data_IF_068985082907
#
_entry.id   IF_068985082907
#
_cell.length_a   1.000
_cell.length_b   1.000
_cell.length_c   1.000
_cell.angle_alpha   90.00
_cell.angle_beta   90.00
_cell.angle_gamma   90.00
#
_symmetry.space_group_name_H-M   'P 1'
#
loop_
_entity.id
_entity.type
_entity.pdbx_description
1 polymer ?
2 branched ?
3 non-polymer ?
4 non-polymer ?
5 water ?
#
# COMPACT_ATOMS: atom_id res chain seq x y z
N UNK A 2 10.74 32.81 34.10
CA UNK A 2 10.49 32.42 35.48
C UNK A 2 10.97 31.00 35.73
N UNK A 3 11.46 30.74 36.94
CA UNK A 3 12.06 29.46 37.29
C UNK A 3 11.08 28.29 37.22
N UNK A 4 9.81 28.55 37.53
CA UNK A 4 8.80 27.50 37.58
C UNK A 4 8.52 26.91 36.20
N UNK A 5 8.36 27.78 35.21
CA UNK A 5 8.03 27.33 33.86
C UNK A 5 9.22 26.68 33.16
N UNK A 6 10.43 27.11 33.51
CA UNK A 6 11.64 26.54 32.94
C UNK A 6 11.77 25.08 33.37
N UNK A 7 11.45 24.82 34.63
CA UNK A 7 11.45 23.45 35.14
C UNK A 7 10.36 22.64 34.46
N UNK A 8 9.24 23.30 34.15
CA UNK A 8 8.14 22.66 33.44
C UNK A 8 8.53 22.30 32.01
N UNK A 9 9.25 23.20 31.34
CA UNK A 9 9.71 22.96 29.98
C UNK A 9 10.71 21.81 29.94
N UNK A 10 11.61 21.77 30.92
CA UNK A 10 12.60 20.70 31.02
C UNK A 10 11.93 19.34 31.25
N UNK A 11 10.89 19.33 32.08
CA UNK A 11 10.16 18.09 32.35
C UNK A 11 9.43 17.63 31.09
N UNK A 12 8.84 18.59 30.38
CA UNK A 12 8.17 18.32 29.11
C UNK A 12 9.16 17.78 28.08
N UNK A 13 10.36 18.35 28.07
CA UNK A 13 11.41 17.90 27.16
C UNK A 13 11.74 16.43 27.38
N UNK A 14 11.79 16.01 28.64
CA UNK A 14 12.08 14.64 28.98
C UNK A 14 10.95 13.70 28.62
N UNK A 15 9.72 14.15 28.85
CA UNK A 15 8.54 13.36 28.52
C UNK A 15 8.42 13.16 27.02
N UNK A 16 8.70 14.22 26.27
CA UNK A 16 8.63 14.14 24.81
C UNK A 16 9.70 13.21 24.25
N UNK A 17 10.90 13.29 24.80
CA UNK A 17 12.00 12.44 24.36
C UNK A 17 11.69 10.97 24.60
N UNK A 18 11.09 10.68 25.75
CA UNK A 18 10.72 9.31 26.07
C UNK A 18 9.59 8.82 25.17
N UNK A 19 8.63 9.70 24.90
CA UNK A 19 7.54 9.38 23.97
C UNK A 19 8.07 9.05 22.58
N UNK A 20 9.06 9.82 22.14
CA UNK A 20 9.66 9.62 20.82
C UNK A 20 10.43 8.30 20.75
N UNK A 21 11.17 8.00 21.82
CA UNK A 21 11.92 6.75 21.89
C UNK A 21 10.99 5.54 21.92
N UNK A 22 9.92 5.65 22.70
CA UNK A 22 8.95 4.57 22.82
C UNK A 22 8.14 4.41 21.54
N UNK A 23 7.92 5.52 20.84
CA UNK A 23 7.13 5.49 19.61
C UNK A 23 7.88 4.87 18.43
N UNK A 24 9.19 5.10 18.37
CA UNK A 24 10.01 4.49 17.32
C UNK A 24 10.06 2.98 17.50
N UNK A 25 10.12 2.54 18.75
CA UNK A 25 10.11 1.12 19.08
C UNK A 25 8.76 0.49 18.72
N UNK A 26 7.67 1.15 19.09
CA UNK A 26 6.35 0.59 18.81
C UNK A 26 5.94 0.71 17.35
N UNK A 27 6.61 1.59 16.61
CA UNK A 27 6.42 1.66 15.17
C UNK A 27 6.96 0.40 14.51
N UNK A 28 8.15 -0.03 14.93
CA UNK A 28 8.77 -1.23 14.37
C UNK A 28 8.05 -2.50 14.83
N UNK A 29 7.57 -2.49 16.07
CA UNK A 29 6.80 -3.61 16.61
C UNK A 29 5.51 -3.78 15.82
N UNK A 30 4.83 -2.66 15.57
CA UNK A 30 3.60 -2.64 14.80
C UNK A 30 3.77 -3.18 13.38
N UNK A 31 4.82 -2.73 12.71
CA UNK A 31 5.03 -3.07 11.30
C UNK A 31 5.52 -4.50 11.11
N UNK A 32 5.99 -5.12 12.19
CA UNK A 32 6.41 -6.51 12.12
C UNK A 32 5.21 -7.43 12.35
N UNK A 33 4.92 -8.31 11.38
CA UNK A 33 5.64 -8.47 10.11
C UNK A 33 4.83 -8.02 8.89
N UNK A 34 3.65 -7.45 9.11
CA UNK A 34 2.73 -7.20 8.01
C UNK A 34 2.70 -5.77 7.49
N UNK A 35 3.65 -4.96 7.93
CA UNK A 35 3.72 -3.58 7.48
C UNK A 35 5.09 -3.16 6.99
N UNK A 36 5.11 -2.11 6.16
CA UNK A 36 6.34 -1.53 5.66
C UNK A 36 6.20 -0.02 5.59
N UNK A 37 7.18 0.70 6.13
CA UNK A 37 7.17 2.15 6.08
C UNK A 37 8.07 2.68 4.98
N UNK A 38 7.56 3.64 4.21
CA UNK A 38 8.35 4.31 3.19
C UNK A 38 8.03 5.80 3.20
N UNK A 39 8.97 6.61 3.67
CA UNK A 39 8.73 8.03 3.83
C UNK A 39 7.61 8.23 4.83
N UNK A 40 6.61 9.01 4.45
CA UNK A 40 5.50 9.28 5.35
C UNK A 40 4.34 8.31 5.12
N UNK A 41 4.54 7.37 4.22
CA UNK A 41 3.51 6.37 3.92
C UNK A 41 3.77 5.05 4.64
N UNK A 42 2.69 4.40 5.05
CA UNK A 42 2.78 3.08 5.66
C UNK A 42 1.91 2.09 4.89
N UNK A 43 2.53 1.02 4.39
CA UNK A 43 1.78 -0.07 3.75
C UNK A 43 1.53 -1.18 4.76
N UNK A 44 0.30 -1.69 4.81
CA UNK A 44 0.01 -2.84 5.66
C UNK A 44 -0.99 -3.78 5.01
N UNK A 45 -0.75 -5.08 5.16
CA UNK A 45 -1.67 -6.07 4.64
C UNK A 45 -2.55 -6.62 5.76
N UNK A 46 -3.79 -6.96 5.42
CA UNK A 46 -4.71 -7.55 6.38
C UNK A 46 -4.55 -9.05 6.44
N UNK A 47 -3.87 -9.60 5.44
CA UNK A 47 -3.63 -11.03 5.37
C UNK A 47 -4.76 -11.79 4.69
N UNK A 48 -5.73 -11.06 4.15
CA UNK A 48 -6.88 -11.67 3.48
C UNK A 48 -7.02 -11.19 2.04
N UNK A 49 -7.81 -11.93 1.26
CA UNK A 49 -8.03 -11.62 -0.15
C UNK A 49 -9.43 -11.09 -0.39
N UNK A 50 -9.55 -10.12 -1.29
CA UNK A 50 -10.83 -9.52 -1.65
C UNK A 50 -10.84 -9.11 -3.12
N UNK A 51 -12.03 -8.88 -3.67
CA UNK A 51 -12.14 -8.29 -4.99
C UNK A 51 -11.64 -6.86 -4.89
N UNK A 52 -11.35 -6.23 -6.03
CA UNK A 52 -10.85 -4.86 -6.02
C UNK A 52 -11.80 -3.91 -5.30
N UNK A 53 -13.09 -4.02 -5.61
CA UNK A 53 -14.09 -3.12 -5.04
C UNK A 53 -14.21 -3.28 -3.52
N UNK A 54 -14.19 -4.53 -3.06
CA UNK A 54 -14.25 -4.80 -1.63
C UNK A 54 -12.99 -4.33 -0.92
N UNK A 55 -11.85 -4.50 -1.56
CA UNK A 55 -10.58 -4.05 -1.01
C UNK A 55 -10.58 -2.53 -0.88
N UNK A 56 -11.14 -1.87 -1.89
CA UNK A 56 -11.27 -0.42 -1.89
C UNK A 56 -12.14 0.04 -0.72
N UNK A 57 -13.19 -0.72 -0.43
CA UNK A 57 -14.07 -0.40 0.69
C UNK A 57 -13.38 -0.63 2.03
N UNK A 58 -12.64 -1.74 2.13
CA UNK A 58 -11.93 -2.08 3.36
C UNK A 58 -10.88 -1.03 3.72
N UNK A 59 -10.08 -0.64 2.73
CA UNK A 59 -9.03 0.35 2.96
C UNK A 59 -9.59 1.72 3.35
N UNK A 60 -10.64 2.15 2.65
CA UNK A 60 -11.30 3.42 2.94
C UNK A 60 -11.89 3.41 4.34
N UNK A 61 -12.64 2.36 4.65
CA UNK A 61 -13.23 2.16 5.96
C UNK A 61 -12.19 2.26 7.08
N UNK A 62 -11.00 1.73 6.82
CA UNK A 62 -9.93 1.70 7.81
C UNK A 62 -9.22 3.05 7.96
N UNK A 63 -9.61 4.01 7.13
CA UNK A 63 -9.05 5.36 7.20
C UNK A 63 -7.90 5.58 6.24
N UNK A 64 -7.66 4.59 5.38
CA UNK A 64 -6.59 4.69 4.40
C UNK A 64 -7.09 4.55 2.98
N UNK A 65 -6.23 4.01 2.12
CA UNK A 65 -6.56 3.75 0.73
C UNK A 65 -5.72 2.57 0.25
N UNK A 66 -5.97 2.11 -0.97
CA UNK A 66 -5.16 1.03 -1.51
C UNK A 66 -3.80 1.54 -1.96
N UNK A 67 -2.85 0.62 -2.09
CA UNK A 67 -1.46 0.96 -2.38
C UNK A 67 -1.22 1.60 -3.75
N UNK A 68 -0.63 2.79 -3.74
CA UNK A 68 -0.21 3.47 -4.96
C UNK A 68 1.31 3.63 -4.96
N UNK A 69 2.04 2.61 -5.44
CA UNK A 69 3.50 2.69 -5.50
C UNK A 69 3.96 3.75 -6.49
N UNK A 70 4.55 4.83 -5.98
CA UNK A 70 4.98 5.94 -6.82
C UNK A 70 6.49 5.98 -7.04
N UNK A 71 7.17 4.94 -6.58
CA UNK A 71 8.62 4.84 -6.73
C UNK A 71 9.05 3.39 -6.60
N UNK A 72 10.30 3.11 -6.96
CA UNK A 72 10.84 1.76 -6.83
C UNK A 72 10.88 1.34 -5.36
N UNK A 73 11.15 2.30 -4.48
CA UNK A 73 11.21 2.02 -3.05
C UNK A 73 9.85 1.57 -2.52
N UNK A 74 8.80 2.30 -2.90
CA UNK A 74 7.45 1.95 -2.49
C UNK A 74 7.02 0.61 -3.09
N UNK A 75 7.34 0.39 -4.36
CA UNK A 75 6.99 -0.87 -5.01
C UNK A 75 7.70 -2.06 -4.38
N UNK A 76 8.97 -1.87 -4.02
CA UNK A 76 9.75 -2.93 -3.41
C UNK A 76 9.20 -3.29 -2.02
N UNK A 77 8.69 -2.28 -1.32
CA UNK A 77 8.07 -2.50 -0.02
C UNK A 77 6.83 -3.38 -0.15
N UNK A 78 6.05 -3.13 -1.20
CA UNK A 78 4.87 -3.94 -1.49
C UNK A 78 5.27 -5.35 -1.87
N UNK A 79 6.37 -5.47 -2.60
CA UNK A 79 6.89 -6.76 -3.03
C UNK A 79 7.20 -7.64 -1.82
N UNK A 80 7.75 -7.04 -0.78
CA UNK A 80 8.11 -7.77 0.43
C UNK A 80 6.88 -8.33 1.13
N UNK A 81 5.82 -7.53 1.20
CA UNK A 81 4.57 -7.96 1.83
C UNK A 81 3.92 -9.08 1.04
N UNK A 82 3.90 -8.94 -0.28
CA UNK A 82 3.35 -9.96 -1.16
C UNK A 82 4.16 -11.25 -1.05
N UNK A 83 5.48 -11.10 -0.99
CA UNK A 83 6.38 -12.24 -0.85
C UNK A 83 6.13 -12.99 0.46
N UNK A 84 5.92 -12.23 1.53
CA UNK A 84 5.73 -12.81 2.86
C UNK A 84 4.42 -13.59 2.95
N UNK A 85 3.37 -13.05 2.34
CA UNK A 85 2.06 -13.69 2.37
C UNK A 85 1.93 -14.73 1.26
N UNK A 86 2.88 -14.71 0.33
CA UNK A 86 2.83 -15.54 -0.87
C UNK A 86 1.50 -15.42 -1.62
N UNK A 87 0.99 -14.20 -1.69
CA UNK A 87 -0.27 -13.92 -2.37
C UNK A 87 -0.16 -12.59 -3.10
N UNK A 88 -0.44 -12.60 -4.40
CA UNK A 88 -0.40 -11.38 -5.20
C UNK A 88 -1.47 -10.41 -4.72
N UNK A 89 -1.13 -9.12 -4.70
CA UNK A 89 -2.04 -8.11 -4.17
C UNK A 89 -2.53 -7.14 -5.24
N UNK A 90 -3.73 -6.62 -5.04
CA UNK A 90 -4.26 -5.56 -5.88
C UNK A 90 -3.58 -4.23 -5.56
N UNK A 91 -3.32 -3.44 -6.60
CA UNK A 91 -2.86 -2.07 -6.41
C UNK A 91 -4.06 -1.14 -6.52
N UNK A 92 -3.83 0.16 -6.46
CA UNK A 92 -4.93 1.12 -6.47
C UNK A 92 -5.38 1.51 -7.87
N UNK A 93 -4.53 1.26 -8.86
CA UNK A 93 -4.72 1.85 -10.18
C UNK A 93 -5.65 1.02 -11.09
N UNK A 94 -6.44 1.72 -11.90
CA UNK A 94 -7.31 1.07 -12.89
C UNK A 94 -7.25 1.79 -14.23
N UNK A 95 -7.55 1.08 -15.32
CA UNK A 95 -7.70 1.72 -16.62
C UNK A 95 -9.17 1.78 -17.02
N UNK A 96 -10.04 1.85 -16.02
CA UNK A 96 -11.48 1.74 -16.23
C UNK A 96 -12.07 2.92 -17.00
N UNK A 97 -11.48 4.10 -16.87
CA UNK A 97 -11.98 5.28 -17.56
C UNK A 97 -11.54 5.27 -19.02
N UNK A 98 -10.29 4.89 -19.26
CA UNK A 98 -9.74 4.82 -20.60
C UNK A 98 -8.87 3.58 -20.72
N UNK A 99 -9.23 2.70 -21.64
CA UNK A 99 -8.54 1.42 -21.81
C UNK A 99 -7.07 1.58 -22.17
N UNK A 100 -6.20 0.91 -21.41
CA UNK A 100 -4.77 0.97 -21.64
C UNK A 100 -4.10 2.11 -20.91
N UNK A 101 -4.91 3.00 -20.33
CA UNK A 101 -4.39 4.14 -19.59
C UNK A 101 -4.69 3.99 -18.10
N UNK A 102 -3.72 3.46 -17.36
CA UNK A 102 -3.91 3.22 -15.93
C UNK A 102 -3.63 4.48 -15.11
N UNK A 103 -4.55 4.79 -14.21
CA UNK A 103 -4.47 6.00 -13.40
C UNK A 103 -4.69 5.70 -11.92
N UNK A 104 -4.23 6.60 -11.06
CA UNK A 104 -4.49 6.50 -9.62
C UNK A 104 -5.96 6.79 -9.37
N UNK A 105 -6.46 6.50 -8.15
CA UNK A 105 -7.87 6.80 -7.89
C UNK A 105 -8.19 8.30 -7.82
N UNK A 106 -7.30 9.14 -8.33
CA UNK A 106 -7.54 10.57 -8.41
C UNK A 106 -7.50 11.05 -9.86
N UNK A 107 -7.32 10.11 -10.79
CA UNK A 107 -7.30 10.43 -12.21
C UNK A 107 -5.91 10.75 -12.73
N UNK A 108 -4.96 10.90 -11.82
CA UNK A 108 -3.58 11.20 -12.18
C UNK A 108 -2.90 10.01 -12.85
N UNK A 109 -2.17 10.25 -13.95
CA UNK A 109 -1.46 9.18 -14.65
C UNK A 109 -0.28 8.66 -13.83
N UNK A 110 0.17 7.45 -14.15
CA UNK A 110 1.25 6.79 -13.43
C UNK A 110 2.57 7.55 -13.49
N UNK A 111 3.16 7.79 -12.32
CA UNK A 111 4.48 8.39 -12.22
C UNK A 111 5.54 7.28 -12.14
N UNK A 112 5.08 6.06 -11.89
CA UNK A 112 5.95 4.90 -11.81
C UNK A 112 5.20 3.67 -12.32
N UNK A 113 5.92 2.77 -12.99
CA UNK A 113 5.31 1.55 -13.51
C UNK A 113 6.32 0.40 -13.52
N UNK A 114 5.83 -0.82 -13.28
CA UNK A 114 6.69 -2.00 -13.27
C UNK A 114 6.02 -3.19 -13.93
N UNK A 115 5.50 -2.98 -15.13
CA UNK A 115 4.77 -4.01 -15.86
C UNK A 115 5.67 -5.21 -16.19
N UNK A 116 5.14 -6.41 -15.98
CA UNK A 116 5.81 -7.62 -16.42
C UNK A 116 5.84 -7.61 -17.95
N UNK A 117 6.80 -8.33 -18.55
CA UNK A 117 6.85 -8.43 -20.02
C UNK A 117 5.53 -8.90 -20.61
N UNK A 118 4.97 -8.11 -21.52
CA UNK A 118 3.73 -8.46 -22.19
C UNK A 118 2.49 -7.85 -21.57
N UNK A 119 2.66 -7.19 -20.42
CA UNK A 119 1.54 -6.56 -19.73
C UNK A 119 1.61 -5.04 -19.88
N UNK A 120 0.46 -4.35 -19.82
CA UNK A 120 -0.89 -4.90 -19.65
C UNK A 120 -1.48 -5.40 -20.97
N UNK A 121 -2.22 -6.51 -20.92
CA UNK A 121 -2.77 -7.11 -22.13
C UNK A 121 -4.29 -7.17 -22.16
N UNK A 122 -4.92 -6.89 -21.02
CA UNK A 122 -6.38 -6.88 -20.90
C UNK A 122 -7.03 -8.21 -21.30
N UNK A 123 -6.37 -9.31 -20.98
CA UNK A 123 -6.88 -10.64 -21.33
C UNK A 123 -7.04 -11.55 -20.11
N UNK A 124 -8.20 -11.49 -19.47
CA UNK A 124 -8.44 -12.24 -18.25
C UNK A 124 -9.19 -13.55 -18.44
N UNK A 125 -9.38 -13.95 -19.69
CA UNK A 125 -10.07 -15.19 -19.97
C UNK A 125 -11.53 -15.17 -19.55
N UNK A 126 -11.91 -16.10 -18.68
CA UNK A 126 -13.30 -16.26 -18.27
C UNK A 126 -13.81 -15.08 -17.44
N UNK A 127 -12.89 -14.33 -16.85
CA UNK A 127 -13.25 -13.17 -16.04
C UNK A 127 -13.49 -11.95 -16.92
N UNK A 128 -12.96 -11.97 -18.13
CA UNK A 128 -13.18 -10.90 -19.08
C UNK A 128 -12.04 -9.91 -19.14
N UNK A 129 -12.39 -8.64 -19.37
CA UNK A 129 -11.39 -7.59 -19.46
C UNK A 129 -10.63 -7.45 -18.15
N UNK A 130 -9.39 -6.97 -18.24
CA UNK A 130 -8.57 -6.76 -17.06
C UNK A 130 -8.33 -5.27 -16.84
N UNK A 131 -9.01 -4.71 -15.85
CA UNK A 131 -8.94 -3.27 -15.61
C UNK A 131 -8.30 -2.90 -14.28
N UNK A 132 -7.86 -3.90 -13.53
CA UNK A 132 -7.14 -3.66 -12.29
C UNK A 132 -5.71 -4.19 -12.41
N UNK A 133 -4.93 -4.07 -11.35
CA UNK A 133 -3.52 -4.42 -11.39
C UNK A 133 -3.10 -5.22 -10.17
N UNK A 134 -2.43 -6.34 -10.40
CA UNK A 134 -1.88 -7.14 -9.32
C UNK A 134 -0.35 -7.04 -9.32
N UNK A 135 0.24 -7.13 -8.13
CA UNK A 135 1.68 -7.09 -8.00
C UNK A 135 2.20 -8.46 -7.54
N UNK A 136 3.24 -8.93 -8.22
CA UNK A 136 3.81 -10.24 -7.95
C UNK A 136 4.86 -10.16 -6.84
N UNK A 137 5.22 -11.31 -6.25
CA UNK A 137 6.32 -11.34 -5.27
C UNK A 137 7.61 -10.73 -5.81
N UNK A 138 7.86 -10.86 -7.11
CA UNK A 138 9.06 -10.28 -7.70
C UNK A 138 8.95 -8.77 -7.95
N UNK A 139 7.79 -8.21 -7.65
CA UNK A 139 7.57 -6.77 -7.75
C UNK A 139 6.93 -6.35 -9.06
N UNK A 140 6.89 -7.27 -10.02
CA UNK A 140 6.32 -6.97 -11.34
C UNK A 140 4.80 -6.92 -11.33
N UNK A 141 4.24 -6.15 -12.26
CA UNK A 141 2.79 -5.95 -12.33
C UNK A 141 2.15 -6.75 -13.45
N UNK A 142 0.90 -7.16 -13.23
CA UNK A 142 0.07 -7.77 -14.26
C UNK A 142 -1.34 -7.20 -14.16
N UNK A 143 -1.89 -6.73 -15.28
CA UNK A 143 -3.27 -6.28 -15.26
C UNK A 143 -4.18 -7.49 -15.10
N UNK A 144 -5.18 -7.34 -14.23
CA UNK A 144 -5.98 -8.45 -13.75
C UNK A 144 -7.44 -8.02 -13.67
N UNK A 145 -8.36 -8.98 -13.80
CA UNK A 145 -9.78 -8.67 -13.67
C UNK A 145 -10.11 -8.21 -12.26
N UNK A 146 -10.91 -7.15 -12.16
CA UNK A 146 -11.20 -6.52 -10.88
C UNK A 146 -12.10 -7.37 -9.99
N UNK A 147 -12.76 -8.36 -10.59
CA UNK A 147 -13.66 -9.23 -9.87
C UNK A 147 -12.95 -10.43 -9.26
N UNK A 148 -11.67 -10.59 -9.61
CA UNK A 148 -10.85 -11.65 -9.05
C UNK A 148 -10.50 -11.31 -7.60
N UNK A 149 -10.15 -12.33 -6.81
CA UNK A 149 -9.75 -12.11 -5.42
C UNK A 149 -8.23 -12.03 -5.30
N UNK A 150 -7.74 -10.95 -4.70
CA UNK A 150 -6.30 -10.81 -4.47
C UNK A 150 -6.01 -10.22 -3.09
N UNK A 151 -4.76 -10.37 -2.64
CA UNK A 151 -4.34 -9.89 -1.32
C UNK A 151 -4.67 -8.41 -1.15
N UNK A 152 -5.18 -8.06 0.02
CA UNK A 152 -5.49 -6.67 0.33
C UNK A 152 -4.32 -6.01 1.05
N UNK A 153 -3.74 -4.99 0.42
CA UNK A 153 -2.76 -4.14 1.08
C UNK A 153 -3.29 -2.72 1.11
N UNK A 154 -3.31 -2.13 2.30
CA UNK A 154 -3.77 -0.76 2.44
C UNK A 154 -2.60 0.19 2.67
N UNK A 155 -2.84 1.46 2.34
CA UNK A 155 -1.84 2.50 2.44
C UNK A 155 -2.35 3.57 3.38
N UNK A 156 -1.55 3.92 4.38
CA UNK A 156 -1.96 4.91 5.37
C UNK A 156 -0.94 6.05 5.41
X LIG B 1 -4.09 8.94 -19.45
X LIG B 1 -3.15 9.76 -20.32
X LIG B 1 -2.61 10.98 -19.58
X LIG B 1 -3.66 11.70 -18.73
X LIG B 1 -4.69 10.77 -18.10
X LIG B 1 -5.90 11.56 -17.61
X LIG B 1 -1.14 8.31 -20.16
X LIG B 1 -0.18 7.46 -20.94
X LIG B 1 -2.08 8.94 -20.87
X LIG B 1 -2.08 11.88 -20.54
X LIG B 1 -3.02 12.39 -17.66
X LIG B 1 -5.13 9.77 -19.01
X LIG B 1 -6.37 12.39 -18.64
X LIG B 1 -1.03 8.37 -18.93
X LIG B 2 -2.48 13.66 -18.06
X LIG B 2 -2.55 14.63 -16.88
X LIG B 2 -1.80 15.94 -17.11
X LIG B 2 -0.45 15.71 -17.80
X LIG B 2 -0.64 14.79 -19.00
X LIG B 2 0.67 14.56 -19.74
X LIG B 2 -4.45 14.64 -15.35
X LIG B 2 -5.92 14.88 -15.18
X LIG B 2 -3.95 14.89 -16.56
X LIG B 2 -1.61 16.60 -15.88
X LIG B 2 0.13 16.93 -18.22
X LIG B 2 -1.15 13.56 -18.54
X LIG B 2 1.63 14.02 -18.86
X LIG B 2 -3.77 14.25 -14.41
X LIG B 3 1.23 17.29 -17.36
X LIG B 3 2.06 18.37 -18.05
X LIG B 3 3.26 18.76 -17.19
X LIG B 3 2.79 19.11 -15.78
X LIG B 3 1.87 18.03 -15.22
X LIG B 3 1.35 18.38 -13.83
X LIG B 3 1.25 19.50 -18.26
X LIG B 3 3.95 19.87 -17.75
X LIG B 3 3.91 19.25 -14.94
X LIG B 3 0.79 17.77 -16.11
X LIG B 3 0.81 19.69 -13.73
X LIG B 4 4.54 19.56 -19.04
X LIG B 4 5.89 20.27 -19.16
X LIG B 4 5.69 21.78 -19.10
X LIG B 4 4.66 22.20 -20.14
X LIG B 4 3.39 21.37 -19.98
X LIG B 4 2.34 21.73 -21.02
X LIG B 4 6.57 19.96 -20.36
X LIG B 4 6.91 22.44 -19.40
X LIG B 4 4.38 23.58 -20.00
X LIG B 4 3.72 20.01 -20.10
X LIG B 4 1.17 20.99 -20.78
X LIG B 5 7.24 18.69 -20.33
X LIG B 5 6.96 17.98 -21.66
X LIG B 5 7.88 16.79 -21.93
X LIG B 5 9.33 17.17 -21.66
X LIG B 5 9.45 17.73 -20.25
X LIG B 5 10.90 18.11 -19.97
X LIG B 5 4.71 18.17 -22.53
X LIG B 5 3.35 17.56 -22.64
X LIG B 5 5.58 17.55 -21.73
X LIG B 5 7.75 16.38 -23.27
X LIG B 5 10.15 16.04 -21.79
X LIG B 5 8.63 18.87 -20.09
X LIG B 5 11.01 18.67 -18.68
X LIG B 5 5.00 19.19 -23.16
X LIG B 6 -0.54 19.76 -14.23
X LIG B 6 -0.63 20.85 -15.29
X LIG B 6 -0.11 22.14 -14.68
X LIG B 6 -0.98 22.46 -13.47
X LIG B 6 -1.03 21.27 -12.51
X LIG B 6 -1.99 21.54 -11.36
X LIG B 6 -1.96 21.11 -15.66
X LIG B 6 -0.22 23.17 -15.64
X LIG B 6 -0.46 23.59 -12.80
X LIG B 6 -1.43 20.10 -13.19
X LIG B 6 -2.02 20.42 -10.49
X LIG B 7 -2.42 20.22 -16.69
X LIG B 7 -3.85 19.79 -16.34
X LIG B 7 -4.52 19.03 -17.47
X LIG B 7 -4.36 19.77 -18.79
X LIG B 7 -2.90 20.13 -19.04
X LIG B 7 -2.77 20.97 -20.30
X LIG B 7 -4.34 19.48 -13.98
X LIG B 7 -4.35 18.55 -12.80
X LIG B 7 -3.85 19.00 -15.12
X LIG B 7 -5.90 18.90 -17.19
X LIG B 7 -4.82 18.96 -19.85
X LIG B 7 -2.37 20.86 -17.95
X LIG B 7 -1.46 21.49 -20.39
X LIG B 7 -4.76 20.63 -13.88
X LIG C 1 -2.89 -9.35 -17.83
X LIG D 1 -7.97 -2.87 -19.17
X LIG E 1 -16.29 -7.04 2.53
X LIG E 1 -16.54 -8.72 0.84
X LIG E 1 -16.13 -8.35 2.10
X LIG E 1 -14.80 -7.33 4.47
X LIG E 1 -15.93 -6.74 3.95
X LIG E 1 -14.42 -7.06 5.77
X LIG E 1 -13.22 -7.78 6.29
X LIG E 1 -13.04 -9.07 5.86
X LIG E 1 -11.93 -9.78 6.28
X LIG E 1 -11.80 -11.20 5.86
X LIG E 1 -12.09 -11.49 4.54
X LIG E 1 -12.10 -12.80 4.12
X LIG E 1 -12.52 -13.05 2.70
X LIG E 1 -13.66 -12.43 2.26
X LIG E 1 -14.17 -12.75 1.02
X LIG E 1 -15.53 -12.25 0.69
X LIG E 1 -16.54 -12.48 1.61
#
# INVERSE_FOLDING_TARGET
GITALRQQVETLQGQVQRLQKAFSQYKKVELFPNGRGVGEKIFKTGGFEKTFQDAQQVCTQAGGQMASPRSETENEALSQLVTAQNKAAFLSMTDIKTEGNFTYPTGEPLVYANWAPGEPNNNGGSSGAENCVEIFPNGKWNDKACGELRLVICEF
NAG C1 C2 C3 C4 C5 C6 C7 C8 N2 O3 O4 O5 O6 O7
NAG C1 C2 C3 C4 C5 C6 C7 C8 N2 O3 O4 O5 O6 O7
BMA C1 C2 C3 C4 C5 C6 O2 O3 O4 O5 O6
MAN C1 C2 C3 C4 C5 C6 O2 O3 O4 O5 O6
NAG C1 C2 C3 C4 C5 C6 C7 C8 N2 O3 O4 O5 O6 O7
MAN C1 C2 C3 C4 C5 C6 O2 O3 O4 O5 O6
NAG C1 C2 C3 C4 C5 C6 C7 C8 N2 O3 O4 O5 O6 O7
CA CA
CA CA
1PG C2 C1 O1 O2 C3 C4 C5 O3 C6 C7 O4 C8 C9 O5 C10 C11 O6
#
